data_IF_816464933173
#
_entry.id   IF_816464933173
#
_cell.length_a   1.000
_cell.length_b   1.000
_cell.length_c   1.000
_cell.angle_alpha   90.00
_cell.angle_beta   90.00
_cell.angle_gamma   90.00
#
_symmetry.space_group_name_H-M   'P 1'
#
loop_
_entity.id
_entity.type
_entity.pdbx_description
1 polymer ?
#
# COMPACT_ATOMS: atom_id res chain seq x y z
N UNK A 1 -48.92 -24.01 52.21
CA UNK A 1 -48.48 -23.28 50.94
C UNK A 1 -48.25 -21.61 51.08
N UNK A 2 -48.10 -21.03 50.71
CA UNK A 2 -46.40 -21.47 49.59
C UNK A 2 -45.38 -20.66 49.89
N UNK A 3 -44.26 -20.69 49.53
CA UNK A 3 -43.05 -19.88 49.85
C UNK A 3 -43.31 -18.54 48.72
N UNK A 4 -42.78 -17.41 49.02
CA UNK A 4 -42.77 -16.49 47.88
C UNK A 4 -41.45 -15.85 48.10
N UNK A 5 -41.01 -16.39 46.65
CA UNK A 5 -39.45 -16.65 46.29
C UNK A 5 -39.18 -15.30 45.63
N UNK A 6 -38.06 -14.66 46.25
CA UNK A 6 -37.33 -13.20 45.94
C UNK A 6 -36.57 -13.44 44.73
N UNK A 7 -37.28 -12.97 43.79
CA UNK A 7 -36.82 -12.41 41.97
C UNK A 7 -35.86 -10.92 42.43
N UNK A 8 -34.87 -11.17 42.53
CA UNK A 8 -33.75 -10.25 42.22
C UNK A 8 -33.57 -9.88 40.77
N UNK A 9 -34.29 -9.20 39.77
CA UNK A 9 -33.64 -9.29 38.39
C UNK A 9 -32.24 -8.41 38.43
N UNK A 10 -31.27 -8.77 38.51
CA UNK A 10 -30.15 -8.68 38.17
C UNK A 10 -30.04 -7.75 36.74
N UNK A 11 -30.28 -6.88 36.40
CA UNK A 11 -30.14 -6.06 35.51
C UNK A 11 -28.50 -6.49 35.29
N UNK A 12 -27.95 -7.01 34.23
CA UNK A 12 -26.26 -6.73 34.16
C UNK A 12 -26.50 -6.04 32.93
N UNK A 13 -26.07 -4.45 33.12
CA UNK A 13 -25.33 -3.57 32.67
C UNK A 13 -24.47 -3.65 31.61
N UNK A 14 -24.31 -4.63 30.65
CA UNK A 14 -23.26 -4.92 29.66
C UNK A 14 -22.58 -3.80 29.58
N UNK A 15 -21.57 -3.31 29.54
CA UNK A 15 -21.08 -1.81 28.50
C UNK A 15 -21.16 -2.57 27.18
N UNK A 16 -21.80 -1.56 26.29
CA UNK A 16 -21.73 -1.11 24.84
C UNK A 16 -20.36 -0.95 24.70
N UNK A 17 -19.76 -2.33 24.44
CA UNK A 17 -18.39 -1.97 24.11
C UNK A 17 -18.55 -1.68 22.43
N UNK A 18 -18.28 -0.70 22.40
CA UNK A 18 -18.20 0.10 20.63
C UNK A 18 -17.53 -0.78 20.20
N UNK A 19 -17.04 -1.60 19.49
CA UNK A 19 -16.17 -2.07 18.63
C UNK A 19 -15.73 -0.72 18.10
N UNK A 20 -15.12 -0.03 18.02
CA UNK A 20 -14.26 0.78 17.23
C UNK A 20 -13.94 -0.38 15.84
N UNK A 21 -14.18 -0.14 15.09
CA UNK A 21 -13.88 -0.82 13.73
C UNK A 21 -12.81 0.41 13.33
N UNK A 22 -11.91 -0.20 13.44
CA UNK A 22 -10.19 0.66 13.21
C UNK A 22 -10.49 0.28 11.89
N UNK A 23 -11.29 0.97 10.82
CA UNK A 23 -11.19 1.09 9.38
C UNK A 23 -9.56 1.90 9.20
N UNK A 24 -8.60 0.70 9.46
CA UNK A 24 -7.62 0.89 8.94
C UNK A 24 -7.99 1.45 7.85
N UNK A 25 -7.32 2.71 7.54
CA UNK A 25 -7.29 4.13 6.68
C UNK A 25 -6.83 3.87 5.71
N UNK A 26 -7.44 2.87 4.78
CA UNK A 26 -6.47 2.35 3.64
C UNK A 26 -6.62 3.35 2.23
N UNK A 27 -5.45 3.44 1.75
CA UNK A 27 -5.06 4.16 0.68
C UNK A 27 -4.01 3.34 -0.74
N UNK A 28 -4.63 3.45 -2.07
CA UNK A 28 -4.07 3.42 -2.57
C UNK A 28 -2.46 4.54 -2.90
N UNK A 29 -1.64 4.31 -3.50
CA UNK A 29 -0.19 5.19 -3.58
C UNK A 29 -0.06 5.34 -5.43
N UNK A 30 -0.50 6.40 -5.48
CA UNK A 30 -0.29 6.32 -7.45
C UNK A 30 0.37 6.98 -8.01
N UNK A 31 1.23 6.68 -8.98
CA UNK A 31 1.54 7.67 -9.95
C UNK A 31 1.06 8.65 -10.37
N UNK A 32 1.32 10.34 -9.73
CA UNK A 32 0.96 10.87 -10.66
C UNK A 32 0.89 11.47 -11.71
N UNK A 33 1.81 11.24 -12.70
CA UNK A 33 1.31 10.48 -13.96
C UNK A 33 0.87 9.56 -14.45
N UNK A 34 0.16 9.37 -15.39
CA UNK A 34 -0.82 8.42 -15.71
C UNK A 34 0.12 7.76 -16.46
N UNK A 35 1.49 8.05 -17.16
CA UNK A 35 1.78 7.50 -18.29
C UNK A 35 0.80 6.79 -20.00
N UNK A 36 0.81 5.58 -20.19
CA UNK A 36 -0.37 4.78 -20.67
C UNK A 36 -1.13 4.27 -19.88
N UNK A 37 -1.40 4.29 -18.58
CA UNK A 37 -2.92 4.01 -18.12
C UNK A 37 -3.48 5.44 -17.49
N UNK A 38 -4.45 5.28 -18.24
CA UNK A 38 -5.71 6.62 -18.20
C UNK A 38 -6.09 6.21 -16.64
N UNK A 39 -6.23 4.82 -16.21
CA UNK A 39 -6.64 4.80 -14.64
C UNK A 39 -5.61 4.92 -13.61
N UNK A 40 -4.49 4.87 -13.99
CA UNK A 40 -3.47 5.08 -13.41
C UNK A 40 -2.35 4.14 -12.79
N UNK A 41 -0.98 4.27 -12.64
CA UNK A 41 -0.42 3.17 -11.52
C UNK A 41 -0.45 3.20 -10.35
N UNK A 42 -0.50 2.34 -9.48
CA UNK A 42 -0.31 2.16 -8.31
C UNK A 42 0.63 0.62 -7.56
N UNK A 43 1.33 0.91 -6.53
CA UNK A 43 2.16 0.32 -6.18
C UNK A 43 1.18 -1.07 -5.45
N UNK A 44 1.37 -2.08 -6.30
CA UNK A 44 0.80 -3.62 -5.89
C UNK A 44 1.82 -4.60 -5.72
N UNK A 45 0.99 -5.72 -5.07
CA UNK A 45 1.70 -6.94 -5.03
C UNK A 45 1.03 -7.70 -6.16
N UNK A 46 1.92 -8.35 -6.59
CA UNK A 46 1.89 -9.30 -7.48
C UNK A 46 1.01 -10.37 -7.37
N UNK A 47 -0.02 -11.02 -8.04
CA UNK A 47 -0.94 -11.36 -7.76
C UNK A 47 -2.27 -11.05 -8.36
N UNK A 48 -3.56 -11.53 -7.62
CA UNK A 48 -4.98 -11.49 -7.59
C UNK A 48 -5.48 -10.87 -6.01
N UNK A 49 -5.89 -10.05 -5.28
CA UNK A 49 -6.67 -9.91 -4.10
C UNK A 49 -6.23 -10.58 -3.25
N UNK A 50 -6.47 -11.46 -2.18
CA UNK A 50 -5.67 -12.27 -1.76
C UNK A 50 -5.05 -13.55 -1.94
N UNK A 51 -5.19 -13.61 -3.37
CA UNK A 51 -4.20 -14.35 -3.90
C UNK A 51 -2.98 -13.82 -4.34
N UNK A 52 -2.65 -12.88 -3.60
CA UNK A 52 -1.30 -12.01 -3.88
C UNK A 52 -0.09 -12.75 -2.77
N UNK A 53 0.87 -13.08 -3.97
CA UNK A 53 2.31 -13.51 -3.93
C UNK A 53 3.10 -12.35 -2.80
N UNK A 54 3.44 -12.55 -1.75
CA UNK A 54 4.10 -11.81 -1.01
C UNK A 54 5.57 -11.99 -1.07
N UNK A 55 5.83 -13.61 -1.42
CA UNK A 55 7.23 -13.61 -1.85
C UNK A 55 7.96 -12.83 -2.89
N UNK A 56 7.13 -11.97 -4.05
CA UNK A 56 7.20 -11.56 -5.55
C UNK A 56 7.73 -10.29 -4.78
N UNK A 57 8.75 -9.31 -6.01
CA UNK A 57 8.58 -8.11 -5.78
C UNK A 57 7.54 -7.11 -6.27
N UNK A 58 7.36 -6.48 -5.61
CA UNK A 58 6.08 -5.67 -5.65
C UNK A 58 6.58 -4.88 -7.08
N UNK A 59 5.28 -3.86 -7.68
CA UNK A 59 5.09 -3.76 -9.37
C UNK A 59 4.26 -2.53 -9.15
N UNK A 60 3.85 -1.59 -10.07
CA UNK A 60 3.60 -0.87 -10.45
C UNK A 60 1.94 -1.42 -11.09
N UNK A 61 1.10 -1.47 -11.28
CA UNK A 61 -0.20 -2.10 -11.61
C UNK A 61 -1.25 -0.72 -11.78
N UNK A 62 -1.74 -1.26 -12.69
CA UNK A 62 -3.21 -0.22 -12.92
C UNK A 62 -4.09 -0.05 -11.65
N UNK A 63 -4.50 0.73 -11.03
CA UNK A 63 -4.82 1.20 -9.82
C UNK A 63 -6.29 0.76 -9.81
N UNK A 64 -6.89 0.61 -9.10
CA UNK A 64 -8.31 -0.25 -8.43
C UNK A 64 -9.48 0.55 -8.22
N UNK A 65 -8.91 1.41 -7.74
CA UNK A 65 -9.75 2.41 -6.59
C UNK A 65 -11.36 2.85 -7.68
N UNK A 66 -11.09 2.59 -8.82
CA UNK A 66 -12.21 3.04 -10.04
C UNK A 66 -13.16 1.76 -9.46
N UNK A 67 -13.09 0.79 -8.60
CA UNK A 67 -14.29 0.00 -8.59
C UNK A 67 -14.66 0.26 -7.19
N UNK A 68 -14.67 1.23 -6.94
CA UNK A 68 -15.18 1.88 -5.64
C UNK A 68 -14.76 1.55 -4.09
N UNK A 69 -13.91 0.64 -3.96
CA UNK A 69 -12.81 -0.15 -3.04
C UNK A 69 -11.82 0.11 -3.33
N UNK A 70 -10.55 0.09 -2.05
CA UNK A 70 -8.63 -0.12 -1.97
C UNK A 70 -8.94 -1.42 -2.36
N UNK A 71 -8.26 -2.47 -3.07
CA UNK A 71 -8.18 -3.02 -2.92
C UNK A 71 -6.85 -3.38 -2.02
N UNK A 72 -7.12 -5.00 -1.31
CA UNK A 72 -6.21 -5.51 -0.57
C UNK A 72 -4.65 -5.32 -0.58
N UNK A 73 -4.33 -5.92 -2.34
CA UNK A 73 -3.27 -5.90 -2.73
C UNK A 73 -2.57 -4.57 -3.41
N UNK A 74 -3.42 -3.26 -3.21
CA UNK A 74 -2.86 -1.86 -3.37
C UNK A 74 -3.09 -1.09 -2.31
N UNK A 75 -3.72 -1.65 -1.00
CA UNK A 75 -4.03 -0.85 -0.04
C UNK A 75 -2.51 -0.73 0.79
N UNK A 76 -2.45 0.77 1.53
CA UNK A 76 -1.60 0.78 2.60
C UNK A 76 -2.29 1.38 3.54
N UNK A 77 -1.96 1.57 5.11
CA UNK A 77 -2.52 1.91 5.85
C UNK A 77 -1.86 3.18 6.23
N UNK A 78 -2.21 4.60 5.45
CA UNK A 78 -2.40 5.76 5.69
C UNK A 78 -1.83 6.37 6.91
N UNK A 79 -1.70 5.78 8.04
CA UNK A 79 -1.41 6.34 9.77
C UNK A 79 0.19 5.93 9.83
N UNK A 80 0.46 4.33 9.08
CA UNK A 80 1.79 4.80 9.20
C UNK A 80 2.55 4.94 8.15
N UNK A 81 2.31 5.24 7.03
CA UNK A 81 2.99 6.14 6.29
C UNK A 81 3.46 7.46 6.96
N UNK A 82 2.59 7.74 7.91
CA UNK A 82 3.06 9.31 8.27
C UNK A 82 4.38 9.02 9.19
N UNK A 83 4.27 7.76 9.18
CA UNK A 83 5.85 7.15 10.29
C UNK A 83 6.92 6.47 9.86
N UNK A 84 6.91 6.94 8.24
CA UNK A 84 7.80 6.28 7.33
C UNK A 84 8.03 4.98 7.01
N UNK A 85 6.77 4.27 7.18
CA UNK A 85 6.44 2.97 7.05
C UNK A 85 5.57 2.70 5.79
N UNK A 86 5.67 1.83 4.67
CA UNK A 86 4.96 1.40 3.60
C UNK A 86 4.40 0.05 4.02
N UNK A 87 3.43 -0.09 5.26
CA UNK A 87 2.42 -0.90 5.83
C UNK A 87 1.28 -1.58 5.05
N UNK A 88 1.20 -2.74 4.38
CA UNK A 88 0.17 -3.51 3.47
C UNK A 88 -0.74 -3.79 4.71
N UNK A 89 -1.95 -3.94 5.61
CA UNK A 89 -2.29 -4.42 6.15
C UNK A 89 -2.99 -5.44 6.20
N UNK A 90 -4.05 -5.68 4.79
CA UNK A 90 -4.34 -7.12 4.51
C UNK A 90 -3.16 -8.27 4.42
N UNK A 91 -1.64 -8.30 4.35
CA UNK A 91 -0.77 -9.13 4.48
C UNK A 91 -0.41 -8.61 5.05
N UNK A 92 -0.20 -8.16 6.17
CA UNK A 92 0.45 -7.80 7.59
C UNK A 92 2.23 -7.76 7.16
N UNK A 93 2.52 -7.24 6.28
CA UNK A 93 3.73 -6.88 5.30
C UNK A 93 4.11 -5.46 5.31
N UNK A 94 5.51 -5.32 5.47
CA UNK A 94 5.88 -3.90 4.67
C UNK A 94 6.50 -3.98 3.53
N UNK A 95 6.83 -3.24 2.72
CA UNK A 95 7.84 -2.57 1.78
C UNK A 95 8.91 -2.80 2.09
N UNK A 96 10.00 -3.52 1.30
CA UNK A 96 11.38 -3.57 1.60
C UNK A 96 12.26 -3.58 0.84
N UNK A 97 13.30 -2.50 0.58
CA UNK A 97 13.97 -2.58 -0.47
C UNK A 97 15.45 -3.35 -0.31
N UNK A 98 15.49 -4.47 -1.55
CA UNK A 98 16.41 -5.32 -1.45
C UNK A 98 17.38 -4.89 -1.29
N UNK A 99 17.93 -3.52 -1.56
CA UNK A 99 19.20 -3.02 -0.95
C UNK A 99 18.86 -1.35 -1.35
N UNK A 100 19.58 -0.37 -0.83
CA UNK A 100 19.78 0.78 -0.92
C UNK A 100 20.68 1.70 -1.98
N UNK A 101 20.63 1.08 -2.95
CA UNK A 101 21.48 1.27 -4.31
C UNK A 101 20.74 1.43 -5.45
N UNK A 102 21.47 2.33 -6.85
CA UNK A 102 19.84 2.11 -8.09
C UNK A 102 20.14 0.63 -8.51
N UNK A 103 19.24 0.57 -9.05
CA UNK A 103 18.01 -0.53 -9.44
C UNK A 103 17.56 -1.82 -8.74
N UNK A 104 18.33 -1.12 -7.07
CA UNK A 104 17.47 -2.20 -6.14
C UNK A 104 15.79 -2.15 -6.42
N UNK A 105 15.48 -3.45 -6.52
CA UNK A 105 13.69 -3.92 -6.66
C UNK A 105 13.41 -3.32 -5.20
N UNK A 106 11.63 -3.60 -4.97
CA UNK A 106 11.00 -3.48 -3.69
C UNK A 106 10.52 -5.05 -3.56
N UNK A 107 10.59 -5.40 -2.71
CA UNK A 107 10.13 -6.62 -1.67
C UNK A 107 9.00 -6.77 -0.89
N UNK A 108 8.31 -7.24 -0.32
CA UNK A 108 7.73 -7.61 0.88
C UNK A 108 8.67 -8.39 1.72
N UNK A 109 8.35 -7.77 3.47
CA UNK A 109 9.06 -8.34 4.36
C UNK A 109 7.94 -8.43 5.34
N UNK A 110 8.05 -9.00 6.93
CA UNK A 110 7.66 -8.93 8.16
C UNK A 110 8.46 -7.72 8.37
N UNK A 111 7.09 -6.98 8.70
CA UNK A 111 7.50 -5.70 9.36
C UNK A 111 8.41 -6.00 10.68
N UNK A 112 9.68 -5.36 10.10
CA UNK A 112 11.31 -5.22 11.22
C UNK A 112 11.04 -4.13 11.64
N UNK A 113 11.18 -3.04 10.94
CA UNK A 113 11.32 -1.49 10.97
C UNK A 113 13.00 -1.43 10.62
N UNK A 114 13.65 -2.08 9.95
CA UNK A 114 14.92 -2.50 9.62
C UNK A 114 14.77 -0.60 8.75
N UNK A 115 16.35 -0.45 8.81
CA UNK A 115 16.85 0.75 7.43
C UNK A 115 16.35 0.54 5.83
N UNK A 116 16.09 -1.16 5.60
CA UNK A 116 15.41 -1.44 4.02
C UNK A 116 14.13 -0.76 4.28
N UNK A 117 13.10 -1.12 5.25
CA UNK A 117 11.96 -0.87 5.28
C UNK A 117 11.50 1.02 5.46
N UNK A 118 12.41 1.06 5.86
CA UNK A 118 11.89 2.77 6.65
C UNK A 118 12.03 3.53 5.19
N UNK A 119 11.00 4.57 4.54
CA UNK A 119 11.04 5.17 3.43
C UNK A 119 10.19 6.35 3.56
N UNK A 120 10.82 7.50 3.44
CA UNK A 120 10.28 8.77 3.91
C UNK A 120 9.64 9.47 2.79
N UNK A 121 8.10 9.92 2.88
CA UNK A 121 7.65 10.89 1.77
C UNK A 121 7.84 12.08 1.39
N UNK A 122 8.29 12.70 0.95
CA UNK A 122 8.74 14.01 0.68
C UNK A 122 7.01 14.70 0.33
N UNK A 123 7.31 16.01 0.89
CA UNK A 123 6.27 17.17 0.50
C UNK A 123 5.54 17.28 -1.36
N UNK A 124 7.15 16.78 -1.98
CA UNK A 124 7.29 16.95 -3.42
C UNK A 124 6.32 15.50 -4.06
N UNK A 125 6.17 14.83 -3.02
CA UNK A 125 5.45 13.39 -3.86
C UNK A 125 6.82 12.23 -4.04
N UNK A 126 7.83 12.88 -3.42
CA UNK A 126 8.97 11.31 -4.14
C UNK A 126 8.74 10.58 -2.75
N UNK A 127 8.81 9.39 -2.80
CA UNK A 127 9.29 8.48 -1.85
C UNK A 127 10.99 7.69 -1.76
N UNK A 128 11.34 8.03 -0.62
CA UNK A 128 12.71 7.54 -0.63
C UNK A 128 13.49 6.91 0.52
N UNK A 129 14.15 6.40 0.29
CA UNK A 129 14.99 5.62 1.67
C UNK A 129 15.45 6.45 2.61
N UNK A 130 14.76 6.29 3.98
CA UNK A 130 15.21 7.55 5.04
C UNK A 130 17.01 7.48 5.02
N UNK A 131 18.06 6.06 4.80
CA UNK A 131 19.25 6.05 5.05
C UNK A 131 20.26 6.75 3.67
N UNK A 132 18.86 6.69 2.40
CA UNK A 132 19.68 7.49 1.06
C UNK A 132 18.70 8.31 0.24
N UNK A 133 18.25 10.04 0.15
CA UNK A 133 17.36 10.59 -0.07
C UNK A 133 17.89 11.05 -1.91
N UNK A 134 18.73 10.10 -2.19
CA UNK A 134 19.36 10.48 -3.34
C UNK A 134 18.39 9.22 -4.51
N UNK A 135 18.03 8.49 -3.87
CA UNK A 135 17.62 7.27 -4.38
C UNK A 135 15.71 7.61 -4.56
N UNK A 136 15.05 6.97 -5.59
CA UNK A 136 13.85 7.71 -5.32
C UNK A 136 12.86 6.30 -5.89
N UNK A 137 11.89 5.93 -5.36
CA UNK A 137 10.85 5.04 -5.66
C UNK A 137 10.34 5.18 -7.13
N UNK A 138 10.73 4.43 -8.15
CA UNK A 138 10.66 4.71 -9.72
C UNK A 138 9.98 3.60 -10.23
N UNK A 139 8.86 4.32 -11.38
CA UNK A 139 8.34 3.39 -12.27
C UNK A 139 8.80 3.32 -13.47
N UNK A 140 9.54 1.75 -13.81
CA UNK A 140 10.38 1.52 -15.09
C UNK A 140 9.48 2.84 -16.21
N UNK A 141 11.01 3.14 -16.92
CA UNK A 141 10.40 3.78 -18.10
C UNK A 141 9.80 3.47 -19.51
N UNK A 142 9.86 1.94 -19.32
CA UNK A 142 10.21 1.47 -20.24
C UNK A 142 8.75 0.90 -21.07
N UNK A 143 8.23 -0.03 -21.94
CA UNK A 143 6.89 -0.16 -22.25
C UNK A 143 6.14 -0.84 -21.11
N UNK A 144 5.05 -0.60 -21.12
CA UNK A 144 3.92 -1.34 -20.45
C UNK A 144 3.82 -3.16 -20.36
N UNK A 145 3.83 -3.45 -19.85
CA UNK A 145 3.08 -5.15 -19.66
C UNK A 145 1.38 -5.30 -19.56
N UNK A 146 0.77 -6.23 -20.27
CA UNK A 146 -0.25 -6.85 -19.78
C UNK A 146 -0.59 -7.55 -19.56
N UNK A 147 -1.55 -7.26 -18.38
CA UNK A 147 -1.87 -8.13 -17.17
C UNK A 147 -2.84 -9.31 -17.87
N UNK A 148 -2.95 -9.68 -16.50
CA UNK A 148 -4.21 -10.87 -16.65
C UNK A 148 -5.77 -10.97 -16.71
N UNK A 149 -6.32 -9.40 -16.41
CA UNK A 149 -7.88 -8.86 -16.00
C UNK A 149 -8.07 -7.56 -16.81
N UNK A 150 -9.37 -7.08 -16.59
CA UNK A 150 -9.50 -5.80 -16.72
C UNK A 150 -10.35 -6.33 -17.79
N UNK A 151 -11.01 -4.90 -18.31
CA UNK A 151 -11.33 -4.31 -19.71
C UNK A 151 -11.52 -2.81 -19.66
N UNK A 152 -11.06 -2.07 -19.82
CA UNK A 152 -9.62 -2.20 -20.87
C UNK A 152 -8.69 -3.20 -19.89
N UNK A 153 -7.87 -3.80 -20.86
CA UNK A 153 -7.04 -4.47 -20.02
C UNK A 153 -5.77 -4.12 -19.38
N UNK A 154 -5.69 -4.42 -17.94
CA UNK A 154 -4.44 -3.81 -16.77
C UNK A 154 -3.13 -3.56 -17.78
N UNK A 155 -2.76 -3.07 -17.05
CA UNK A 155 -1.02 -2.56 -17.33
C UNK A 155 0.18 -2.98 -16.26
N UNK A 156 0.90 -3.32 -16.34
CA UNK A 156 1.84 -3.44 -14.90
C UNK A 156 3.50 -3.26 -16.08
N UNK A 157 4.00 -2.50 -14.39
CA UNK A 157 5.61 -2.08 -14.82
C UNK A 157 6.45 -2.26 -13.81
N UNK A 158 7.51 -2.59 -13.74
CA UNK A 158 8.33 -2.46 -12.92
C UNK A 158 8.83 -1.49 -11.77
N UNK A 159 9.19 -1.81 -10.96
CA UNK A 159 9.33 -0.55 -9.56
C UNK A 159 10.88 -0.88 -9.24
N UNK A 160 11.82 0.07 -9.20
CA UNK A 160 12.74 0.16 -8.84
C UNK A 160 13.50 1.35 -8.02
N UNK A 161 14.56 1.29 -6.64
CA UNK A 161 15.30 2.56 -6.33
C UNK A 161 16.07 2.65 -7.67
N UNK A 162 15.83 4.35 -8.40
CA UNK A 162 16.82 4.95 -8.87
C UNK A 162 17.25 6.13 -8.32
N UNK A 163 18.39 7.12 -9.02
CA UNK A 163 18.61 8.10 -8.63
C UNK A 163 17.46 9.00 -8.97
N UNK A 164 17.31 9.88 -7.93
CA UNK A 164 16.15 11.08 -8.14
C UNK A 164 16.63 12.07 -9.01
N UNK A 165 16.24 11.99 -10.70
CA UNK A 165 16.65 13.43 -11.02
C UNK A 165 15.35 14.36 -11.83
N UNK A 166 15.56 15.07 -12.55
CA UNK A 166 14.49 15.80 -13.05
C UNK A 166 13.79 15.15 -14.44
N UNK A 167 14.95 14.47 -15.21
CA UNK A 167 13.80 13.82 -15.93
C UNK A 167 13.29 12.33 -15.77
N UNK A 168 13.31 12.10 -14.56
CA UNK A 168 12.18 11.22 -13.91
C UNK A 168 11.75 10.92 -13.02
N UNK A 169 11.59 12.51 -13.30
CA UNK A 169 10.24 13.24 -12.48
C UNK A 169 8.50 12.82 -13.17
N UNK A 170 8.76 12.35 -14.18
CA UNK A 170 7.21 11.79 -14.62
C UNK A 170 7.32 10.11 -14.02
N UNK A 171 8.30 9.44 -13.69
CA UNK A 171 8.17 8.59 -13.09
C UNK A 171 8.19 8.00 -11.35
N UNK A 172 8.49 9.38 -10.91
CA UNK A 172 8.86 9.27 -9.28
C UNK A 172 8.42 10.24 -8.40
N UNK A 173 6.97 10.40 -9.23
CA UNK A 173 6.00 11.42 -8.06
C UNK A 173 4.73 10.89 -7.86
N UNK A 174 4.52 10.45 -6.54
CA UNK A 174 3.62 9.67 -6.18
C UNK A 174 2.65 10.65 -5.37
N UNK A 175 1.25 10.48 -5.12
CA UNK A 175 0.16 10.52 -4.88
C UNK A 175 -0.51 9.75 -3.44
N UNK A 176 -1.21 9.81 -3.14
CA UNK A 176 -2.14 9.00 -1.87
C UNK A 176 -3.66 9.36 -2.94
N UNK A 177 -4.34 8.38 -2.62
CA UNK A 177 -6.11 8.57 -2.28
C UNK A 177 -6.72 7.29 -1.48
N UNK A 178 -7.83 7.87 -1.28
CA UNK A 178 -8.71 6.79 -1.10
C UNK A 178 -9.63 6.47 -2.30
N UNK A 179 -10.81 5.03 -2.02
CA UNK A 179 -11.88 5.09 -2.49
C UNK A 179 -12.63 5.87 -2.93
#
# INVERSE_FOLDING_TARGET
MKQLIFLIYLFLFLPNITLSKITNDSVEIYLVNQLDEPRGYCIDIRGHKLKAKINKALQAHTCYSYQGEISVDQGFDSTKLTKNQFFMPSFNVCMTASSVIPSSNLQLGKCDYSKLQKFEWSNKGKIHPISNKKLCLTVNQGQSKQGGGGTPVHLMRNISLELCTNSLKPFQIWGMRRA
#
